data_IF_749715467521
#
_entry.id   IF_749715467521
#
_cell.length_a   1.000
_cell.length_b   1.000
_cell.length_c   1.000
_cell.angle_alpha   90.00
_cell.angle_beta   90.00
_cell.angle_gamma   90.00
#
_symmetry.space_group_name_H-M   'P 1'
#
loop_
_entity.id
_entity.type
_entity.pdbx_description
1 polymer ?
#
# COMPACT_ATOMS: atom_id res chain seq x y z
N UNK A 1 -54.26 -0.93 -15.53
CA UNK A 1 -53.58 -0.09 -14.22
C UNK A 1 -52.38 -0.88 -13.64
N UNK A 2 -50.76 -0.40 -13.64
CA UNK A 2 -49.85 -1.37 -12.31
C UNK A 2 -48.62 -1.03 -13.44
N UNK A 3 -48.29 -0.13 -13.03
CA UNK A 3 -46.81 -0.01 -13.23
C UNK A 3 -45.68 -1.02 -12.48
N UNK A 4 -44.67 -1.56 -12.81
CA UNK A 4 -43.52 -1.22 -12.00
C UNK A 4 -42.39 -1.90 -12.81
N UNK A 5 -41.16 -0.69 -12.36
CA UNK A 5 -39.91 -0.85 -12.95
C UNK A 5 -39.13 -1.95 -13.69
N UNK A 6 -38.78 -1.08 -14.75
CA UNK A 6 -37.65 -1.28 -15.57
C UNK A 6 -36.27 -1.11 -14.44
N UNK A 7 -35.62 -3.11 -14.26
CA UNK A 7 -34.16 -2.51 -14.12
C UNK A 7 -33.03 -2.44 -14.71
N UNK A 8 -32.32 -1.33 -15.31
CA UNK A 8 -31.09 -1.35 -16.37
C UNK A 8 -30.14 -1.48 -15.25
N UNK A 9 -29.71 -2.53 -15.58
CA UNK A 9 -28.37 -3.31 -15.23
C UNK A 9 -27.18 -2.47 -15.85
N UNK A 10 -26.38 -1.18 -15.51
CA UNK A 10 -25.39 -0.85 -16.05
C UNK A 10 -24.33 -1.44 -15.78
N UNK A 11 -23.49 -2.70 -16.01
CA UNK A 11 -22.51 -3.24 -16.34
C UNK A 11 -21.71 -2.27 -17.05
N UNK A 12 -21.07 -1.23 -16.45
CA UNK A 12 -19.72 -1.04 -16.99
C UNK A 12 -18.64 -1.52 -17.13
N UNK A 13 -19.02 -2.96 -18.59
CA UNK A 13 -17.68 -3.62 -18.48
C UNK A 13 -16.19 -2.72 -19.39
N UNK A 14 -15.80 -2.30 -18.23
CA UNK A 14 -14.23 -1.66 -19.18
C UNK A 14 -13.72 -2.68 -19.62
N UNK A 15 -13.94 -3.19 -21.26
CA UNK A 15 -13.48 -4.12 -21.82
C UNK A 15 -11.81 -3.35 -21.65
N UNK A 16 -10.81 -4.53 -22.02
CA UNK A 16 -9.63 -4.00 -21.93
C UNK A 16 -9.00 -2.87 -23.02
N UNK A 17 -8.87 -2.08 -22.43
CA UNK A 17 -7.85 -1.00 -23.50
C UNK A 17 -7.03 -1.71 -24.14
N UNK A 18 -6.76 -2.24 -25.48
CA UNK A 18 -5.75 -3.17 -25.73
C UNK A 18 -4.38 -1.67 -26.20
N UNK A 19 -3.22 -2.65 -25.24
CA UNK A 19 -2.00 -1.65 -25.23
C UNK A 19 -2.04 -0.19 -26.38
N UNK A 20 -2.61 0.65 -26.42
CA UNK A 20 -2.73 1.87 -26.91
C UNK A 20 -0.88 1.75 -27.16
N UNK A 21 -0.50 1.70 -28.06
CA UNK A 21 0.97 2.15 -28.66
C UNK A 21 1.07 3.62 -28.48
N UNK A 22 1.60 4.39 -27.54
CA UNK A 22 1.54 5.68 -27.82
C UNK A 22 2.59 6.50 -28.18
N UNK A 23 2.07 6.70 -29.34
CA UNK A 23 3.16 6.91 -30.41
C UNK A 23 3.87 8.58 -30.62
N UNK A 24 4.74 8.63 -30.42
CA UNK A 24 5.84 9.83 -30.48
C UNK A 24 4.86 11.03 -31.42
N UNK A 25 4.48 12.03 -31.10
CA UNK A 25 3.98 13.15 -31.19
C UNK A 25 2.27 13.25 -30.83
N UNK A 26 2.43 13.76 -29.85
CA UNK A 26 0.00 13.89 -29.46
C UNK A 26 -0.01 14.36 -28.52
N UNK A 27 -0.67 15.26 -28.56
CA UNK A 27 -1.43 15.86 -26.86
C UNK A 27 -2.02 14.46 -26.32
N UNK A 28 -1.84 13.84 -25.23
CA UNK A 28 -2.59 13.07 -24.40
C UNK A 28 -3.10 13.55 -23.58
N UNK A 29 -5.18 13.12 -23.82
CA UNK A 29 -5.21 13.84 -21.75
C UNK A 29 -6.37 12.17 -21.40
N UNK A 30 -5.94 12.56 -19.99
CA UNK A 30 -6.62 11.51 -19.00
C UNK A 30 -7.23 12.40 -17.76
N UNK A 31 -8.24 11.43 -17.18
CA UNK A 31 -8.91 11.96 -16.36
C UNK A 31 -8.61 11.56 -15.10
N UNK A 32 -8.23 12.27 -14.20
CA UNK A 32 -7.56 11.67 -12.85
C UNK A 32 -8.95 11.51 -11.80
N UNK A 33 -8.65 10.41 -10.99
CA UNK A 33 -9.75 10.98 -9.51
C UNK A 33 -9.15 11.18 -8.84
N UNK A 34 -9.87 12.19 -7.79
CA UNK A 34 -9.70 12.75 -6.48
C UNK A 34 -10.30 11.25 -5.34
N UNK A 35 -9.60 11.90 -3.96
CA UNK A 35 -10.29 11.33 -2.94
C UNK A 35 -10.59 11.99 -1.95
N UNK A 36 -12.02 11.87 -1.45
CA UNK A 36 -12.33 12.88 0.04
C UNK A 36 -11.25 12.95 0.91
N UNK A 37 -11.35 14.12 1.17
CA UNK A 37 -10.33 14.39 2.79
C UNK A 37 -10.53 13.69 3.95
N UNK A 38 -10.29 12.28 4.24
CA UNK A 38 -10.17 11.61 5.50
C UNK A 38 -9.88 11.77 6.56
N UNK A 39 -9.76 12.91 6.95
CA UNK A 39 -9.46 13.92 8.18
C UNK A 39 -9.94 13.14 9.21
N UNK A 40 -10.72 12.19 9.44
CA UNK A 40 -11.29 11.41 10.79
C UNK A 40 -9.95 9.95 11.14
N UNK A 41 -9.73 10.27 9.63
CA UNK A 41 -8.29 9.10 10.09
C UNK A 41 -6.69 9.63 10.82
N UNK A 42 -6.44 10.64 9.48
CA UNK A 42 -5.10 11.34 9.32
C UNK A 42 -5.83 12.52 11.13
N UNK A 43 -6.38 13.03 11.37
CA UNK A 43 -6.45 13.57 12.47
C UNK A 43 -5.84 12.92 14.23
N UNK A 44 -6.25 11.32 14.04
CA UNK A 44 -5.71 10.49 14.84
C UNK A 44 -4.00 10.08 14.98
N UNK A 45 -3.28 10.89 14.07
CA UNK A 45 -1.88 10.33 13.80
C UNK A 45 -2.04 8.85 12.79
N UNK A 46 -2.69 8.41 12.36
CA UNK A 46 -3.10 7.22 11.52
C UNK A 46 -2.91 7.63 9.98
N UNK A 47 -2.14 7.47 9.04
CA UNK A 47 -1.31 7.73 7.82
C UNK A 47 -2.70 7.07 7.32
N UNK A 48 -2.60 5.40 7.18
CA UNK A 48 -3.14 4.54 6.81
C UNK A 48 -2.55 4.64 5.05
N UNK A 49 -1.91 4.60 4.22
CA UNK A 49 -1.27 4.78 3.37
C UNK A 49 -1.75 6.34 2.76
N UNK A 50 -1.83 7.33 3.27
CA UNK A 50 -1.99 9.10 2.91
C UNK A 50 -1.01 8.64 1.69
N UNK A 51 -1.46 9.68 1.27
CA UNK A 51 -0.44 9.72 -0.44
C UNK A 51 0.35 8.94 -1.03
N UNK A 52 0.23 7.43 -1.46
CA UNK A 52 0.28 6.27 -1.35
C UNK A 52 -0.70 5.99 -2.44
N UNK A 53 -1.91 6.19 -2.60
CA UNK A 53 -2.98 6.13 -4.07
C UNK A 53 -2.45 6.49 -5.07
N UNK A 54 -1.95 5.87 -6.22
CA UNK A 54 -1.37 6.20 -7.42
C UNK A 54 -2.26 6.05 -8.59
N UNK A 55 -2.30 6.91 -9.68
CA UNK A 55 -3.20 6.72 -11.08
C UNK A 55 -1.68 6.89 -11.83
N UNK A 56 -1.74 5.42 -12.45
CA UNK A 56 -0.67 5.03 -13.78
C UNK A 56 -1.54 5.65 -15.20
N UNK A 57 -0.43 6.56 -15.42
CA UNK A 57 -0.28 7.14 -17.25
C UNK A 57 -0.17 5.91 -18.19
N UNK A 58 0.31 4.68 -17.78
CA UNK A 58 -0.42 2.95 -18.69
C UNK A 58 0.99 3.03 -19.39
N UNK A 59 2.48 3.63 -19.28
CA UNK A 59 3.45 3.22 -19.95
C UNK A 59 4.59 3.39 -19.10
N UNK A 60 5.74 2.70 -20.01
CA UNK A 60 6.78 3.05 -19.05
C UNK A 60 7.77 4.13 -19.65
N UNK A 61 8.38 5.34 -19.00
CA UNK A 61 9.03 6.23 -19.82
C UNK A 61 10.58 5.82 -20.08
N UNK A 62 11.46 6.19 -21.46
CA UNK A 62 12.64 5.62 -21.79
C UNK A 62 13.09 6.56 -20.68
N UNK A 63 14.87 6.14 -20.95
CA UNK A 63 15.68 6.78 -20.07
C UNK A 63 16.49 7.72 -20.99
N UNK A 64 16.10 8.97 -20.11
CA UNK A 64 16.70 10.13 -20.49
C UNK A 64 15.49 10.99 -21.70
N UNK A 65 14.07 9.94 -21.38
CA UNK A 65 13.11 11.02 -22.54
C UNK A 65 12.16 11.91 -21.34
N UNK A 66 11.63 13.25 -22.60
CA UNK A 66 10.75 13.96 -21.64
C UNK A 66 9.77 13.82 -21.35
N UNK A 67 8.95 13.95 -20.29
CA UNK A 67 7.67 13.62 -19.78
C UNK A 67 7.03 15.09 -19.63
N UNK A 68 6.56 15.92 -20.73
CA UNK A 68 5.40 17.04 -20.43
C UNK A 68 4.37 16.97 -19.94
N UNK A 69 3.68 17.53 -18.90
CA UNK A 69 2.57 17.34 -18.43
C UNK A 69 1.82 18.90 -17.89
N UNK A 70 0.49 19.08 -17.87
CA UNK A 70 -0.36 19.98 -17.60
C UNK A 70 -1.47 19.45 -17.15
N UNK A 71 -2.37 20.20 -16.30
CA UNK A 71 -3.30 20.30 -15.40
C UNK A 71 -4.42 21.00 -16.21
N UNK A 72 -5.31 20.52 -16.73
CA UNK A 72 -6.51 21.21 -17.86
C UNK A 72 -7.87 21.66 -17.37
N UNK A 73 -8.06 21.19 -16.13
CA UNK A 73 -9.53 21.02 -15.99
C UNK A 73 -9.78 22.73 -15.13
N UNK A 74 -9.98 23.01 -15.36
CA UNK A 74 -10.36 24.69 -14.73
C UNK A 74 -10.81 24.70 -13.53
N UNK A 75 -11.81 23.68 -12.99
CA UNK A 75 -12.51 23.62 -11.67
C UNK A 75 -11.76 23.34 -10.29
N UNK A 76 -10.71 22.34 -11.26
CA UNK A 76 -9.88 21.77 -10.00
C UNK A 76 -8.49 23.10 -9.72
N UNK A 77 -8.60 23.21 -8.46
CA UNK A 77 -7.67 24.65 -8.24
C UNK A 77 -6.40 24.46 -7.48
N UNK A 78 -6.32 22.75 -7.17
CA UNK A 78 -4.58 22.19 -6.53
C UNK A 78 -3.90 22.11 -7.99
N UNK A 79 -2.42 21.82 -6.90
CA UNK A 79 -1.61 21.32 -8.06
C UNK A 79 -1.91 19.49 -7.60
N UNK A 80 -0.97 19.18 -8.59
CA UNK A 80 -1.06 17.04 -8.51
C UNK A 80 0.77 17.04 -8.42
N UNK A 81 1.10 16.00 -7.76
CA UNK A 81 2.63 15.75 -8.16
C UNK A 81 2.47 14.40 -8.91
N UNK A 82 3.09 14.60 -10.08
CA UNK A 82 3.96 13.56 -11.01
C UNK A 82 4.72 13.40 -10.44
N UNK A 83 5.28 12.14 -10.77
CA UNK A 83 6.67 11.24 -10.12
C UNK A 83 6.81 9.99 -11.28
N UNK A 84 7.98 10.02 -11.60
CA UNK A 84 8.83 8.53 -12.29
C UNK A 84 9.06 8.03 -11.08
N UNK A 85 8.50 6.89 -11.23
CA UNK A 85 8.83 5.58 -10.13
C UNK A 85 9.38 4.74 -10.36
N UNK A 86 11.01 4.05 -9.48
CA UNK A 86 11.36 2.82 -10.50
C UNK A 86 11.74 2.29 -9.02
N UNK A 87 12.78 1.55 -9.04
CA UNK A 87 13.45 0.06 -7.93
C UNK A 87 14.54 1.13 -7.86
N UNK A 88 14.89 2.11 -7.54
CA UNK A 88 16.13 3.11 -7.17
C UNK A 88 16.06 4.80 -6.81
N UNK A 89 16.02 4.87 -5.73
CA UNK A 89 15.95 6.65 -5.20
C UNK A 89 16.61 7.26 -6.56
N UNK A 90 17.77 6.84 -6.98
CA UNK A 90 18.48 7.55 -7.81
C UNK A 90 17.88 8.06 -9.08
N UNK A 91 17.11 7.04 -9.31
CA UNK A 91 16.37 7.31 -10.58
C UNK A 91 15.11 8.00 -10.71
N UNK A 92 14.65 8.46 -9.03
CA UNK A 92 13.28 8.49 -9.05
C UNK A 92 12.81 10.32 -8.78
N UNK A 93 11.65 10.37 -9.66
CA UNK A 93 11.93 12.14 -9.90
C UNK A 93 10.54 12.27 -9.69
N UNK A 94 10.15 13.78 -9.59
CA UNK A 94 8.86 14.13 -8.83
C UNK A 94 8.92 15.57 -9.37
N UNK A 95 7.70 16.03 -10.14
CA UNK A 95 6.86 17.29 -10.03
C UNK A 95 5.60 17.55 -9.91
N UNK A 96 5.73 19.37 -9.50
CA UNK A 96 4.36 19.59 -8.88
C UNK A 96 3.57 20.05 -10.26
N UNK A 97 2.43 19.91 -11.26
CA UNK A 97 2.02 20.06 -11.96
C UNK A 97 0.52 20.95 -11.77
N UNK A 98 0.40 22.41 -12.37
CA UNK A 98 -0.75 23.01 -12.21
C UNK A 98 -0.46 23.94 -13.73
N UNK A 99 -1.49 24.53 -14.45
CA UNK A 99 -2.28 24.94 -15.45
C UNK A 99 -1.23 24.94 -16.39
N UNK A 100 -0.24 25.24 -16.14
CA UNK A 100 1.38 25.35 -16.90
C UNK A 100 1.98 24.00 -17.04
N UNK A 101 2.63 23.79 -18.61
CA UNK A 101 2.96 22.56 -19.41
C UNK A 101 4.78 22.48 -18.23
N UNK A 102 5.03 21.41 -17.35
CA UNK A 102 5.88 20.84 -16.46
C UNK A 102 6.75 19.80 -17.25
N UNK A 103 7.89 19.90 -17.10
CA UNK A 103 8.80 18.84 -17.72
C UNK A 103 9.56 17.68 -16.95
N UNK A 104 9.68 16.74 -17.16
CA UNK A 104 9.92 15.61 -15.89
C UNK A 104 10.91 14.36 -17.12
N UNK A 105 12.36 14.16 -16.30
CA UNK A 105 13.15 13.16 -17.30
C UNK A 105 13.68 12.69 -15.46
N UNK A 106 14.55 11.32 -16.39
CA UNK A 106 14.57 10.23 -15.63
C UNK A 106 15.99 9.72 -16.30
N UNK A 107 17.35 9.38 -16.02
CA UNK A 107 18.08 8.61 -16.59
C UNK A 107 18.25 7.47 -16.65
N UNK A 108 17.15 6.45 -16.24
CA UNK A 108 16.48 4.72 -16.44
C UNK A 108 14.92 5.05 -17.29
N UNK A 109 14.85 3.87 -17.37
CA UNK A 109 13.36 3.47 -17.51
C UNK A 109 12.55 4.07 -15.97
N UNK A 110 11.43 4.18 -16.13
CA UNK A 110 10.82 4.70 -15.01
C UNK A 110 8.97 4.67 -15.52
N UNK A 111 8.33 4.39 -14.56
CA UNK A 111 6.62 4.60 -14.33
C UNK A 111 6.50 5.68 -14.27
N UNK A 112 5.98 6.60 -15.02
CA UNK A 112 4.92 7.67 -14.50
C UNK A 112 3.80 7.64 -14.10
N UNK A 113 3.73 8.19 -12.92
CA UNK A 113 2.56 8.00 -11.96
C UNK A 113 2.19 9.67 -11.34
N UNK A 114 0.30 9.50 -11.38
CA UNK A 114 -0.08 10.84 -10.72
C UNK A 114 -0.40 10.34 -9.32
N UNK A 115 0.17 10.80 -8.06
CA UNK A 115 -0.27 10.92 -7.05
C UNK A 115 -1.71 11.52 -6.97
N UNK A 116 -2.92 10.38 -6.16
CA UNK A 116 -4.38 10.67 -6.25
C UNK A 116 -4.08 12.08 -5.12
N UNK A 117 -4.55 13.24 -5.97
CA UNK A 117 -5.25 13.98 -4.83
C UNK A 117 -6.24 14.59 -3.87
N UNK A 118 -6.17 14.92 -2.99
CA UNK A 118 -7.52 14.91 -1.71
C UNK A 118 -8.27 16.18 -2.19
N UNK A 119 -9.40 15.98 -3.06
CA UNK A 119 -9.98 17.18 -3.85
C UNK A 119 -11.19 16.76 -3.64
N UNK A 120 -12.17 17.61 -4.04
CA UNK A 120 -13.76 17.75 -4.29
C UNK A 120 -13.57 17.60 -5.40
N UNK A 121 -13.01 17.91 -6.59
CA UNK A 121 -12.90 18.11 -8.37
C UNK A 121 -11.81 17.30 -8.27
N UNK A 122 -12.38 16.42 -9.63
CA UNK A 122 -11.30 15.40 -10.39
C UNK A 122 -10.25 16.28 -11.27
N UNK A 123 -8.81 15.78 -10.61
CA UNK A 123 -8.11 16.82 -11.96
C UNK A 123 -8.58 15.81 -13.40
N UNK A 124 -7.60 16.82 -14.36
CA UNK A 124 -7.41 16.29 -16.07
C UNK A 124 -6.29 16.53 -16.70
N UNK A 125 -5.58 15.78 -16.70
CA UNK A 125 -4.18 16.37 -17.43
C UNK A 125 -3.79 15.74 -18.23
N UNK A 126 -3.01 16.91 -19.34
CA UNK A 126 -2.96 16.45 -20.72
C UNK A 126 -1.25 16.35 -20.48
N UNK A 127 -0.68 15.67 -21.44
CA UNK A 127 0.53 15.11 -21.70
C UNK A 127 1.48 14.73 -22.88
N UNK A 128 2.78 15.03 -23.46
CA UNK A 128 2.86 14.70 -24.12
C UNK A 128 4.40 13.97 -23.95
N UNK A 129 5.09 13.16 -24.65
CA UNK A 129 5.95 12.83 -24.64
C UNK A 129 7.21 12.84 -26.00
N UNK A 130 8.56 14.00 -25.66
CA UNK A 130 9.54 14.65 -26.34
C UNK A 130 10.58 13.11 -26.83
N UNK A 131 9.75 12.10 -27.62
CA UNK A 131 10.40 10.91 -28.48
C UNK A 131 9.76 10.79 -29.30
N UNK A 132 10.61 10.26 -30.36
CA UNK A 132 10.17 9.79 -31.74
C UNK A 132 9.66 8.13 -31.86
N UNK A 133 10.11 7.47 -30.77
CA UNK A 133 9.68 6.23 -30.56
C UNK A 133 8.71 5.97 -29.24
N UNK A 134 8.32 4.82 -29.72
CA UNK A 134 6.59 4.88 -28.87
C UNK A 134 7.21 3.95 -27.27
N UNK A 135 7.13 4.52 -26.76
CA UNK A 135 7.11 4.29 -24.97
C UNK A 135 6.39 2.81 -24.51
N UNK A 136 7.00 1.57 -23.85
CA UNK A 136 6.74 0.52 -23.80
C UNK A 136 5.31 0.61 -22.98
N UNK A 137 4.20 -0.33 -23.45
CA UNK A 137 3.38 -0.13 -22.27
C UNK A 137 3.24 -0.86 -20.68
N UNK A 138 2.89 -0.43 -19.77
CA UNK A 138 2.88 -0.41 -18.71
C UNK A 138 2.16 -2.39 -18.74
N UNK A 139 2.53 -3.23 -18.32
CA UNK A 139 2.11 -4.43 -18.13
C UNK A 139 1.21 -4.09 -16.86
N UNK A 140 -0.38 -4.09 -16.43
CA UNK A 140 -0.53 -3.80 -15.36
C UNK A 140 -2.14 -4.84 -15.27
N UNK A 141 -1.84 -5.75 -14.15
CA UNK A 141 -2.74 -6.78 -13.47
C UNK A 141 -4.04 -6.21 -12.29
N UNK A 142 -5.17 -6.68 -13.09
CA UNK A 142 -6.36 -5.77 -11.81
C UNK A 142 -6.80 -7.10 -11.66
N UNK A 143 -7.83 -7.63 -10.41
CA UNK A 143 -8.38 -8.61 -9.77
C UNK A 143 -9.15 -9.26 -11.20
N UNK A 144 -9.40 -10.03 -11.30
CA UNK A 144 -9.94 -11.10 -12.38
C UNK A 144 -9.32 -10.94 -13.92
N UNK A 145 -8.69 -10.21 -13.90
CA UNK A 145 -7.65 -10.16 -15.20
C UNK A 145 -6.44 -11.32 -15.33
N UNK A 146 -6.34 -11.97 -16.86
CA UNK A 146 -5.85 -13.25 -17.06
C UNK A 146 -4.08 -13.01 -17.14
N UNK A 147 -3.73 -13.36 -16.41
CA UNK A 147 -2.16 -13.42 -15.89
C UNK A 147 -1.22 -14.10 -17.05
N UNK A 148 -1.83 -15.04 -17.94
CA UNK A 148 -1.09 -15.48 -19.75
C UNK A 148 -1.30 -14.19 -20.16
N UNK A 149 -2.12 -13.18 -20.11
CA UNK A 149 -1.83 -12.02 -21.28
C UNK A 149 -0.77 -11.10 -20.08
N UNK A 150 -1.30 -11.04 -19.15
CA UNK A 150 -0.52 -10.07 -18.36
C UNK A 150 1.16 -10.15 -18.52
N UNK A 151 1.49 -11.22 -18.01
CA UNK A 151 2.91 -11.91 -18.68
C UNK A 151 3.23 -11.85 -19.67
N UNK A 152 2.55 -12.45 -20.98
CA UNK A 152 2.76 -12.35 -21.77
C UNK A 152 2.76 -10.89 -22.75
N UNK A 153 2.09 -9.48 -22.15
CA UNK A 153 2.28 -8.53 -22.42
C UNK A 153 4.10 -8.14 -21.87
N UNK A 154 4.12 -8.33 -20.96
CA UNK A 154 5.72 -7.77 -20.00
C UNK A 154 6.82 -8.84 -20.98
N UNK A 155 6.46 -9.97 -21.47
CA UNK A 155 7.59 -11.03 -21.82
C UNK A 155 7.43 -10.43 -23.15
N UNK A 156 6.70 -10.07 -24.14
CA UNK A 156 6.74 -9.40 -25.27
C UNK A 156 7.55 -8.36 -25.76
N UNK A 157 6.55 -7.26 -24.93
CA UNK A 157 7.41 -5.58 -24.99
C UNK A 157 8.95 -5.39 -24.18
N UNK A 158 9.72 -6.74 -23.74
CA UNK A 158 10.30 -6.98 -22.77
C UNK A 158 10.02 -5.64 -21.38
N UNK A 159 9.49 -5.34 -20.78
CA UNK A 159 9.05 -4.06 -19.66
C UNK A 159 9.92 -4.73 -18.92
N UNK A 160 10.50 -3.31 -18.08
CA UNK A 160 11.34 -2.95 -16.69
C UNK A 160 10.33 -3.34 -16.03
N UNK A 161 9.13 -2.62 -15.74
CA UNK A 161 7.77 -2.79 -14.62
C UNK A 161 6.86 -3.88 -15.08
N UNK A 162 5.83 -4.09 -13.82
CA UNK A 162 4.74 -4.48 -13.93
C UNK A 162 3.75 -3.84 -12.86
N UNK A 163 2.28 -3.97 -12.96
CA UNK A 163 2.09 -3.27 -11.91
C UNK A 163 0.43 -4.04 -11.46
N UNK A 164 0.63 -4.45 -10.23
CA UNK A 164 -0.50 -5.12 -9.78
C UNK A 164 -1.20 -4.53 -9.23
N UNK A 165 -2.81 -4.32 -8.89
CA UNK A 165 -3.74 -3.66 -8.17
C UNK A 165 -4.78 -4.67 -7.71
N UNK A 166 -4.87 -4.05 -6.25
CA UNK A 166 -6.07 -4.73 -5.76
C UNK A 166 -6.85 -3.32 -5.03
N UNK A 167 -7.92 -3.59 -4.16
CA UNK A 167 -8.92 -2.83 -4.19
C UNK A 167 -7.77 -1.64 -2.57
N UNK A 168 -7.53 -1.89 -2.16
CA UNK A 168 -6.56 -1.57 -1.36
C UNK A 168 -5.23 -0.94 -1.31
N UNK A 169 -4.35 -1.27 -2.16
CA UNK A 169 -3.13 -1.64 -2.30
C UNK A 169 -3.06 -1.08 -4.13
N UNK A 170 -1.43 -1.28 -4.91
CA UNK A 170 -1.18 -1.44 -5.52
C UNK A 170 0.49 -2.02 -5.45
N UNK A 171 0.86 -3.10 -6.75
CA UNK A 171 2.14 -3.19 -6.36
C UNK A 171 2.98 -3.14 -7.47
N UNK A 172 3.92 -2.05 -7.49
CA UNK A 172 4.92 -1.87 -8.58
C UNK A 172 6.30 -3.19 -8.51
N UNK A 173 6.11 -3.72 -9.73
CA UNK A 173 7.41 -4.87 -9.51
C UNK A 173 8.25 -4.54 -10.31
N UNK A 174 9.26 -4.64 -10.36
CA UNK A 174 10.64 -4.26 -11.34
C UNK A 174 10.83 -5.84 -12.22
N UNK A 175 11.19 -5.80 -13.19
CA UNK A 175 11.56 -6.35 -13.46
C UNK A 175 12.37 -8.26 -13.18
N UNK A 176 13.11 -7.58 -12.37
CA UNK A 176 13.37 -8.84 -11.13
C UNK A 176 12.58 -9.37 -10.43
N UNK A 177 11.51 -9.05 -10.27
CA UNK A 177 10.50 -9.26 -9.83
C UNK A 177 9.86 -10.05 -10.44
N UNK A 178 9.52 -10.12 -11.82
CA UNK A 178 8.71 -10.70 -12.79
C UNK A 178 8.43 -12.15 -12.27
N UNK A 179 9.14 -12.85 -12.57
CA UNK A 179 8.98 -14.53 -11.72
C UNK A 179 8.79 -14.78 -11.03
N UNK A 180 8.74 -13.86 -9.93
CA UNK A 180 8.38 -14.13 -8.32
C UNK A 180 6.79 -13.85 -8.49
N UNK A 181 6.45 -12.86 -9.12
CA UNK A 181 5.27 -12.36 -9.47
C UNK A 181 4.56 -13.80 -10.19
N UNK A 182 4.79 -14.62 -11.02
CA UNK A 182 4.74 -15.39 -11.84
C UNK A 182 4.40 -17.06 -10.71
N UNK A 183 5.30 -16.96 -10.01
CA UNK A 183 5.29 -18.05 -9.27
C UNK A 183 5.39 -17.72 -7.76
N UNK A 184 4.23 -17.03 -7.34
CA UNK A 184 4.04 -16.57 -5.96
C UNK A 184 4.09 -17.59 -4.91
N UNK A 185 4.24 -17.56 -3.59
CA UNK A 185 4.78 -18.39 -2.81
C UNK A 185 3.45 -18.46 -1.90
N UNK A 186 2.63 -19.47 -2.28
CA UNK A 186 1.39 -20.18 -1.18
C UNK A 186 0.52 -19.42 -1.95
N UNK A 187 0.69 -19.35 -2.73
CA UNK A 187 -0.92 -18.57 -3.46
C UNK A 187 -0.91 -19.41 -5.53
N UNK A 188 -2.29 -19.39 -4.96
CA UNK A 188 -2.25 -20.13 -6.58
C UNK A 188 -2.09 -19.40 -7.73
N UNK A 189 -2.18 -17.92 -8.04
CA UNK A 189 -1.89 -16.64 -9.04
C UNK A 189 -1.75 -15.55 -8.60
N UNK A 190 -2.01 -14.30 -8.98
CA UNK A 190 -2.01 -13.15 -8.68
C UNK A 190 -3.20 -12.72 -7.79
N UNK A 191 -4.68 -13.02 -8.47
CA UNK A 191 -5.47 -12.98 -7.58
C UNK A 191 -5.57 -13.38 -6.31
N UNK A 192 -5.29 -14.54 -6.00
CA UNK A 192 -4.53 -15.45 -4.46
C UNK A 192 -4.22 -14.60 -4.06
N UNK A 193 -3.22 -13.48 -4.43
CA UNK A 193 -2.48 -12.11 -3.31
C UNK A 193 -3.07 -11.49 -3.38
N UNK A 194 -3.84 -10.62 -4.20
CA UNK A 194 -5.18 -9.50 -3.93
C UNK A 194 -5.82 -10.14 -2.60
N UNK A 195 -6.46 -11.36 -3.44
CA UNK A 195 -7.55 -11.91 -1.70
C UNK A 195 -6.59 -12.09 -0.65
N UNK A 196 -5.61 -12.24 -0.54
CA UNK A 196 -5.00 -12.89 0.71
C UNK A 196 -4.92 -10.75 1.39
N UNK A 197 -4.35 -9.83 0.39
CA UNK A 197 -4.34 -8.34 0.92
C UNK A 197 -6.22 -8.20 1.70
N UNK A 198 -6.55 -8.17 0.65
CA UNK A 198 -8.22 -7.72 0.92
C UNK A 198 -8.70 -8.39 2.45
N UNK A 199 -8.18 -9.26 2.97
CA UNK A 199 -8.16 -9.96 4.22
C UNK A 199 -7.21 -9.30 5.67
N UNK A 200 -5.85 -8.94 5.20
CA UNK A 200 -5.23 -8.47 5.58
C UNK A 200 -5.60 -6.59 6.32
N UNK A 201 -5.93 -5.81 4.84
CA UNK A 201 -6.90 -4.69 5.59
C UNK A 201 -7.97 -4.63 6.06
N UNK A 202 -8.82 -6.04 5.68
CA UNK A 202 -9.99 -6.02 6.43
C UNK A 202 -10.31 -6.31 7.83
N UNK A 203 -8.67 -7.41 8.29
CA UNK A 203 -8.64 -7.45 9.52
C UNK A 203 -8.18 -5.93 10.35
N UNK A 204 -7.29 -4.88 9.77
CA UNK A 204 -6.63 -4.09 9.90
C UNK A 204 -7.52 -3.12 10.62
N UNK A 205 -8.68 -2.98 9.61
CA UNK A 205 -9.59 -1.87 9.68
C UNK A 205 -10.75 -2.50 10.63
N UNK A 206 -10.97 -3.92 10.76
CA UNK A 206 -11.40 -4.46 12.37
C UNK A 206 -11.12 -3.88 13.35
N UNK A 207 -9.60 -4.28 13.39
CA UNK A 207 -9.27 -4.03 14.56
C UNK A 207 -9.18 -2.66 14.69
N UNK A 208 -8.61 -1.79 13.94
CA UNK A 208 -8.66 -0.08 14.45
C UNK A 208 -10.04 0.40 14.11
N UNK A 209 -11.28 -0.17 14.09
CA UNK A 209 -12.61 -0.10 14.12
C UNK A 209 -13.23 0.94 13.33
N UNK A 210 -12.31 0.75 11.95
CA UNK A 210 -13.74 1.02 10.98
C UNK A 210 -14.14 0.50 10.22
N UNK A 211 -15.67 0.32 10.83
CA UNK A 211 -16.87 -0.35 10.93
C UNK A 211 -17.71 0.38 10.37
N UNK A 212 -17.57 1.95 9.99
CA UNK A 212 -18.40 2.94 9.23
C UNK A 212 -19.87 2.79 10.23
N UNK A 213 -19.31 2.63 12.17
CA UNK A 213 -20.81 2.92 12.73
C UNK A 213 -20.78 4.25 12.97
N UNK A 214 -19.78 5.27 12.78
CA UNK A 214 -20.34 6.24 12.76
C UNK A 214 -19.12 7.17 12.10
N UNK A 215 -19.43 8.75 11.62
CA UNK A 215 -18.49 9.40 10.81
C UNK A 215 -16.96 9.57 10.75
N UNK A 216 -17.09 9.62 12.17
CA UNK A 216 -15.07 9.27 12.63
C UNK A 216 -14.52 7.65 12.16
N UNK A 217 -15.84 6.70 12.01
CA UNK A 217 -15.04 5.23 11.82
C UNK A 217 -15.21 4.71 10.29
N UNK A 218 -15.69 5.25 9.69
CA UNK A 218 -15.52 5.59 8.17
C UNK A 218 -14.43 4.79 7.60
N UNK A 219 -14.35 3.79 6.23
CA UNK A 219 -13.28 3.12 6.36
C UNK A 219 -12.65 4.31 5.03
N UNK A 220 -11.57 4.21 4.80
CA UNK A 220 -11.02 4.72 4.02
C UNK A 220 -10.42 4.61 2.33
N UNK A 221 -10.35 4.97 1.43
CA UNK A 221 -10.96 5.06 0.15
C UNK A 221 -9.52 4.49 -0.45
N UNK A 222 -8.07 5.14 -0.39
CA UNK A 222 -6.75 5.21 -0.39
C UNK A 222 -6.09 4.11 -0.08
N UNK A 223 -5.10 3.52 -1.50
CA UNK A 223 -4.60 2.56 -1.60
C UNK A 223 -3.23 2.65 -0.63
N UNK A 224 -2.52 1.71 -0.25
CA UNK A 224 -1.00 1.48 -0.09
C UNK A 224 -0.31 1.26 -1.75
N UNK A 225 0.94 1.78 -1.22
CA UNK A 225 1.78 1.78 -2.99
C UNK A 225 2.73 1.22 -2.47
N UNK A 226 3.04 -0.21 -2.78
CA UNK A 226 3.84 -1.19 -2.68
C UNK A 226 4.90 -1.20 -3.56
N UNK A 227 6.40 -0.95 -3.44
CA UNK A 227 7.30 -1.45 -4.47
C UNK A 227 8.56 -1.92 -3.84
N UNK A 228 9.45 -2.71 -4.40
CA UNK A 228 10.36 -3.37 -4.71
C UNK A 228 12.07 -1.86 -4.86
N UNK A 229 12.53 -1.99 -3.88
CA UNK A 229 13.90 -1.31 -3.47
C UNK A 229 15.19 -1.79 -3.58
N UNK A 230 15.74 -1.49 -4.84
CA UNK A 230 17.47 -1.97 -5.20
C UNK A 230 18.67 -1.30 -3.88
N UNK A 231 18.08 0.17 -3.79
CA UNK A 231 19.18 0.75 -2.66
C UNK A 231 18.43 1.25 -1.47
N UNK A 232 18.98 1.39 -0.42
CA UNK A 232 18.71 1.64 0.98
C UNK A 232 19.63 1.15 2.00
N UNK A 233 19.71 1.91 3.43
CA UNK A 233 20.07 1.36 4.60
C UNK A 233 20.47 0.33 4.80
N UNK A 234 22.12 -0.17 5.04
CA UNK A 234 22.21 -1.65 5.08
C UNK A 234 21.56 -2.13 6.51
N UNK A 235 21.11 -3.37 6.44
CA UNK A 235 20.33 -3.77 7.20
C UNK A 235 19.18 -3.81 7.15
N UNK A 236 18.40 -2.95 6.38
CA UNK A 236 16.75 -2.39 6.61
C UNK A 236 15.86 -3.44 5.64
N UNK A 237 15.06 -4.11 5.82
CA UNK A 237 14.63 -5.24 5.46
C UNK A 237 13.67 -4.64 4.69
N UNK A 238 12.98 -3.86 5.09
CA UNK A 238 11.88 -2.71 4.67
C UNK A 238 11.29 -1.64 5.10
N UNK A 239 10.42 -0.73 4.22
CA UNK A 239 9.67 0.64 5.00
C UNK A 239 8.53 0.92 4.66
N UNK A 240 7.86 1.41 5.85
CA UNK A 240 6.76 2.68 5.71
C UNK A 240 6.93 3.47 5.38
N UNK A 241 6.85 4.21 4.50
CA UNK A 241 7.13 5.72 4.05
C UNK A 241 5.72 6.56 4.33
N UNK A 242 6.15 7.77 4.05
CA UNK A 242 5.11 9.38 3.52
C UNK A 242 4.32 8.74 2.06
N UNK A 243 4.93 8.40 1.36
CA UNK A 243 4.54 8.11 -0.04
C UNK A 243 4.24 6.65 -0.44
N UNK A 244 5.02 5.76 0.16
CA UNK A 244 5.22 4.49 -0.26
C UNK A 244 5.09 3.79 0.68
N UNK A 245 5.18 2.17 0.86
CA UNK A 245 5.96 0.92 1.24
C UNK A 245 6.54 0.37 0.01
N UNK A 246 8.18 0.12 0.96
CA UNK A 246 8.97 -0.22 0.27
C UNK A 246 9.76 -1.97 1.06
N UNK A 247 10.02 -2.82 -0.18
CA UNK A 247 10.44 -3.87 0.46
C UNK A 247 12.10 -3.73 -0.46
N UNK A 248 13.08 -3.66 0.57
CA UNK A 248 14.80 -3.72 0.45
C UNK A 248 14.98 -4.76 -0.49
N UNK A 249 14.68 -5.33 -1.37
CA UNK A 249 14.86 -6.29 -2.67
C UNK A 249 14.63 -6.41 -3.79
N UNK A 250 15.82 -6.53 -4.74
CA UNK A 250 15.53 -6.29 -6.25
C UNK A 250 14.02 -6.79 -6.38
N UNK A 251 13.70 -8.18 -6.22
CA UNK A 251 12.36 -8.45 -6.71
C UNK A 251 10.89 -8.21 -6.01
N UNK A 252 11.18 -7.51 -4.73
CA UNK A 252 10.05 -6.97 -3.81
C UNK A 252 9.40 -9.11 -3.80
N UNK A 253 9.51 -9.56 -3.39
CA UNK A 253 9.41 -11.07 -3.14
C UNK A 253 8.38 -10.95 -1.85
N UNK A 254 8.48 -10.36 -0.66
CA UNK A 254 7.77 -10.56 0.41
C UNK A 254 6.18 -9.99 0.09
N UNK A 255 6.29 -9.18 -1.06
CA UNK A 255 4.95 -8.61 -1.61
C UNK A 255 3.96 -9.52 -2.26
N UNK A 256 4.79 -10.70 -2.60
CA UNK A 256 4.22 -12.13 -3.15
C UNK A 256 4.10 -13.19 -2.44
N UNK A 257 4.38 -13.19 -0.54
CA UNK A 257 4.30 -14.42 -0.17
C UNK A 257 3.41 -14.44 0.90
N UNK A 258 3.02 -15.13 0.97
CA UNK A 258 1.60 -15.91 2.12
C UNK A 258 2.18 -15.34 3.74
N UNK A 259 2.00 -15.10 4.54
CA UNK A 259 2.23 -14.93 5.15
C UNK A 259 3.62 -14.15 5.83
N UNK A 260 3.74 -13.56 5.33
CA UNK A 260 5.34 -12.53 5.03
C UNK A 260 5.34 -11.45 6.17
N UNK A 261 5.75 -12.05 6.96
CA UNK A 261 5.74 -10.53 8.21
C UNK A 261 6.61 -9.36 7.31
N UNK A 262 7.19 -9.02 7.19
CA UNK A 262 7.44 -7.63 6.03
C UNK A 262 6.76 -7.01 5.55
N UNK A 263 5.32 -7.73 4.99
CA UNK A 263 4.47 -7.28 4.59
C UNK A 263 3.56 -6.90 5.39
N UNK A 264 3.42 -7.85 6.29
CA UNK A 264 1.98 -7.59 7.73
C UNK A 264 2.83 -6.16 8.31
N UNK A 265 4.08 -6.01 8.79
CA UNK A 265 4.92 -5.40 9.13
C UNK A 265 4.61 -4.17 9.15
N UNK A 266 4.75 -4.16 7.69
CA UNK A 266 5.01 -2.62 7.15
C UNK A 266 3.81 -2.32 6.56
N UNK A 267 2.52 -3.07 6.57
CA UNK A 267 1.83 -2.27 6.54
C UNK A 267 1.10 -1.75 7.59
N UNK A 268 1.07 -2.62 8.41
CA UNK A 268 0.22 -1.88 9.82
C UNK A 268 1.34 -0.97 10.62
N UNK A 269 2.21 -0.49 10.08
CA UNK A 269 2.79 1.12 10.12
C UNK A 269 1.96 2.34 9.93
N UNK A 270 0.87 1.77 8.95
CA UNK A 270 -0.14 2.70 8.95
C UNK A 270 -1.21 3.44 9.68
N UNK A 271 -1.56 1.74 10.41
CA UNK A 271 -2.47 1.88 11.26
C UNK A 271 -2.06 2.34 12.53
N UNK A 272 -0.48 2.65 12.96
CA UNK A 272 -0.31 3.05 14.12
C UNK A 272 -0.76 4.61 14.40
N UNK A 273 -0.90 4.89 15.56
CA UNK A 273 -1.75 6.39 16.27
C UNK A 273 -0.97 7.44 16.23
N UNK A 274 -1.46 8.68 17.40
CA UNK A 274 -0.59 9.57 17.72
C UNK A 274 -0.05 8.84 19.32
N UNK A 275 -1.30 7.91 19.75
CA UNK A 275 -0.86 7.42 20.95
C UNK A 275 0.47 6.47 21.03
N UNK A 276 1.01 5.28 20.23
CA UNK A 276 1.88 4.76 20.23
C UNK A 276 3.25 5.64 20.92
N UNK A 277 3.57 7.05 20.71
CA UNK A 277 4.52 7.88 21.55
C UNK A 277 4.20 8.73 22.79
N UNK A 278 2.68 8.26 23.29
CA UNK A 278 2.52 9.12 24.65
C UNK A 278 2.88 8.08 25.74
N UNK A 279 3.69 8.68 26.59
CA UNK A 279 4.21 7.73 28.42
C UNK A 279 4.62 6.81 28.22
N UNK A 280 4.60 5.61 26.98
CA UNK A 280 5.51 4.50 26.86
C UNK A 280 5.82 4.77 24.81
N UNK A 281 6.84 4.31 24.59
CA UNK A 281 7.13 4.20 23.88
C UNK A 281 6.88 2.99 23.04
N UNK A 282 6.16 2.90 22.17
CA UNK A 282 5.64 1.91 21.24
C UNK A 282 5.73 1.65 19.76
N UNK A 283 6.66 2.39 19.11
CA UNK A 283 6.44 2.77 17.44
C UNK A 283 7.24 0.91 17.43
N UNK A 284 7.11 0.79 16.75
CA UNK A 284 7.64 -0.70 16.02
C UNK A 284 7.00 -1.98 16.48
N UNK A 285 6.42 -1.97 18.17
CA UNK A 285 5.84 -3.04 18.49
C UNK A 285 4.31 -2.88 18.46
N UNK A 286 3.95 -1.54 18.87
CA UNK A 286 2.26 -1.56 18.45
C UNK A 286 1.57 -1.90 16.98
N UNK A 287 2.29 -1.50 16.21
CA UNK A 287 2.32 -1.98 14.33
C UNK A 287 2.06 -3.78 14.99
N UNK A 288 3.05 -4.38 15.31
CA UNK A 288 3.20 -5.46 14.95
C UNK A 288 1.67 -6.15 16.02
N UNK A 289 1.04 -5.91 16.70
CA UNK A 289 -0.45 -6.40 16.76
C UNK A 289 -1.29 -6.87 15.76
N UNK A 290 -1.18 -6.00 14.76
CA UNK A 290 -2.01 -6.27 13.81
C UNK A 290 -1.29 -7.53 12.91
N UNK A 291 -0.43 -7.38 12.76
CA UNK A 291 0.17 -8.19 12.40
C UNK A 291 0.39 -9.60 12.47
N UNK A 292 0.44 -9.69 14.15
CA UNK A 292 0.63 -11.03 14.72
C UNK A 292 -0.76 -11.23 14.93
N UNK A 293 -1.63 -10.73 15.17
CA UNK A 293 -3.42 -11.46 15.77
C UNK A 293 -3.47 -11.55 14.22
N UNK A 294 -3.17 -11.42 13.23
CA UNK A 294 -3.83 -11.50 11.63
C UNK A 294 -2.92 -12.76 11.53
N UNK A 295 -1.91 -12.89 12.12
CA UNK A 295 -1.05 -14.68 12.24
C UNK A 295 -1.43 -15.81 12.80
N UNK A 296 -2.31 -15.14 13.87
CA UNK A 296 -3.38 -16.40 14.50
C UNK A 296 -4.30 -16.40 14.23
N UNK A 297 -5.29 -15.41 13.41
CA UNK A 297 -6.12 -15.78 12.70
C UNK A 297 -6.24 -16.81 11.74
N UNK A 298 -5.12 -16.60 10.75
CA UNK A 298 -5.09 -17.37 9.37
C UNK A 298 -4.74 -18.45 9.77
N UNK A 299 -3.41 -18.47 10.67
CA UNK A 299 -3.30 -19.96 10.86
C UNK A 299 -3.20 -20.71 11.87
N UNK A 300 -4.28 -20.42 13.09
CA UNK A 300 -4.74 -21.01 14.05
C UNK A 300 -3.49 -20.68 14.89
N UNK A 301 -3.70 -21.22 16.21
CA UNK A 301 -2.75 -20.94 17.23
C UNK A 301 -1.47 -22.16 17.61
N UNK A 302 -1.59 -23.00 16.77
CA UNK A 302 -0.77 -23.86 16.96
C UNK A 302 0.66 -23.87 15.88
N UNK A 303 -0.08 -23.33 15.04
CA UNK A 303 0.97 -22.94 13.60
C UNK A 303 1.31 -21.46 13.90
N UNK A 304 1.10 -20.88 14.41
CA UNK A 304 1.03 -19.19 14.99
C UNK A 304 2.49 -19.07 15.67
N UNK A 305 1.99 -20.14 16.88
CA UNK A 305 3.31 -20.61 17.58
C UNK A 305 4.43 -21.29 17.15
N UNK A 306 4.47 -21.89 16.05
CA UNK A 306 5.35 -22.02 15.28
C UNK A 306 6.32 -21.44 14.31
N UNK A 307 5.25 -21.00 13.24
CA UNK A 307 5.86 -20.49 12.01
C UNK A 307 5.03 -18.85 11.73
N UNK A 308 4.62 -18.20 12.89
CA UNK A 308 4.45 -17.13 12.99
C UNK A 308 5.64 -16.12 13.58
N UNK A 309 5.67 -14.81 13.33
CA UNK A 309 6.41 -14.10 13.66
C UNK A 309 6.76 -13.69 15.45
N UNK A 310 5.87 -13.96 16.10
CA UNK A 310 6.10 -13.71 17.23
C UNK A 310 7.21 -14.79 17.92
N UNK A 311 6.87 -16.09 17.78
CA UNK A 311 7.74 -16.81 18.62
C UNK A 311 8.70 -17.82 17.70
N UNK A 312 8.31 -17.78 16.31
CA UNK A 312 9.18 -18.03 15.00
C UNK A 312 10.23 -19.39 15.64
N UNK A 313 9.16 -20.77 16.58
CA UNK A 313 9.48 -21.93 16.84
C UNK A 313 10.25 -21.79 18.12
N UNK A 314 10.55 -21.02 18.64
CA UNK A 314 11.46 -20.80 19.75
C UNK A 314 10.32 -20.09 21.12
N UNK A 315 9.41 -20.74 21.17
CA UNK A 315 8.24 -20.36 22.06
C UNK A 315 9.03 -20.31 23.54
N UNK A 316 9.17 -21.36 23.95
CA UNK A 316 9.63 -21.50 25.47
C UNK A 316 10.83 -20.88 25.77
N UNK A 317 11.59 -20.56 25.08
CA UNK A 317 13.13 -19.78 25.05
C UNK A 317 12.29 -18.24 24.89
N UNK A 318 11.40 -17.50 23.97
CA UNK A 318 11.31 -16.35 24.30
C UNK A 318 10.26 -16.20 25.73
N UNK A 319 9.58 -16.86 26.24
CA UNK A 319 8.52 -16.91 27.62
C UNK A 319 9.30 -17.00 28.26
N UNK A 320 10.41 -17.85 28.62
CA UNK A 320 11.65 -17.88 29.58
C UNK A 320 12.70 -16.52 30.06
N UNK A 321 12.79 -16.25 28.80
CA UNK A 321 13.32 -14.98 28.29
C UNK A 321 12.60 -13.66 29.25
N UNK A 322 11.62 -13.86 28.68
CA UNK A 322 10.58 -13.00 29.25
C UNK A 322 10.57 -12.74 30.67
N UNK A 323 10.09 -14.09 31.39
CA UNK A 323 9.75 -14.24 32.36
C UNK A 323 11.31 -13.92 34.08
N UNK A 324 12.21 -14.58 32.96
CA UNK A 324 13.58 -13.76 33.81
C UNK A 324 13.98 -12.37 33.71
N UNK A 325 13.83 -11.57 32.70
CA UNK A 325 13.83 -10.27 32.16
C UNK A 325 12.71 -9.34 33.12
N UNK A 326 11.49 -10.03 33.44
CA UNK A 326 10.42 -9.25 34.20
C UNK A 326 9.69 -9.54 35.87
N UNK A 327 10.15 -11.05 35.86
CA UNK A 327 9.55 -11.28 37.47
C UNK A 327 11.21 -12.07 38.07
N UNK A 328 12.06 -12.55 37.60
CA UNK A 328 13.06 -12.58 38.46
C UNK A 328 13.72 -11.99 38.80
N UNK A 329 14.46 -10.92 37.54
CA UNK A 329 14.73 -9.34 37.74
C UNK A 329 13.87 -8.64 37.22
N UNK A 330 13.89 -7.64 38.43
CA UNK A 330 12.45 -6.82 37.64
C UNK A 330 12.90 -5.45 36.85
N UNK A 331 13.00 -6.29 35.49
CA UNK A 331 13.59 -5.25 35.20
C UNK A 331 12.24 -4.28 34.41
N UNK A 332 12.40 -3.15 33.29
CA UNK A 332 11.35 -2.04 32.82
C UNK A 332 10.57 -2.49 31.17
N UNK A 333 9.86 -2.44 30.89
CA UNK A 333 9.26 -2.37 29.55
C UNK A 333 10.97 -2.28 28.11
N UNK A 334 11.39 -1.28 29.01
CA UNK A 334 12.71 -1.16 27.36
C UNK A 334 13.85 -2.13 28.33
N UNK A 335 13.66 -2.80 28.65
CA UNK A 335 14.63 -4.34 29.12
C UNK A 335 14.44 -5.33 28.48
N UNK A 336 12.92 -5.02 27.61
CA UNK A 336 13.54 -6.60 26.73
C UNK A 336 13.37 -6.08 25.39
N UNK A 337 13.11 -7.67 24.56
CA UNK A 337 13.53 -6.66 22.78
C UNK A 337 11.88 -6.58 22.45
N UNK A 338 12.11 -6.80 21.25
CA UNK A 338 10.76 -6.49 20.70
C UNK A 338 10.27 -7.56 20.29
N UNK A 339 9.87 -8.64 20.46
CA UNK A 339 9.29 -10.12 21.06
C UNK A 339 8.59 -9.94 21.79
N UNK A 340 9.37 -9.96 23.34
CA UNK A 340 9.30 -9.79 24.56
C UNK A 340 8.31 -8.78 24.67
N UNK A 341 8.45 -7.62 24.09
CA UNK A 341 7.58 -6.29 24.13
C UNK A 341 5.90 -6.47 23.54
N UNK A 342 6.18 -6.89 22.38
CA UNK A 342 4.84 -7.45 22.00
C UNK A 342 4.23 -8.28 22.81
N UNK A 343 4.69 -9.72 23.06
CA UNK A 343 4.47 -10.66 24.02
C UNK A 343 2.97 -9.95 25.18
N UNK A 344 4.20 -8.67 25.70
CA UNK A 344 3.19 -8.43 26.68
C UNK A 344 1.99 -7.30 26.37
N UNK A 345 1.99 -6.97 24.99
CA UNK A 345 1.13 -6.02 24.18
C UNK A 345 -0.27 -7.17 23.87
N UNK A 346 0.17 -8.26 23.94
CA UNK A 346 -0.94 -9.74 22.88
C UNK A 346 -1.13 -9.72 24.37
N UNK A 347 -0.73 -9.72 25.13
CA UNK A 347 -1.29 -10.44 26.49
C UNK A 347 -2.45 -9.52 27.33
N UNK A 348 -2.04 -8.26 27.21
CA UNK A 348 -3.05 -7.27 26.93
C UNK A 348 -4.27 -7.27 26.28
N UNK A 349 -4.18 -6.92 25.05
CA UNK A 349 -5.08 -7.60 24.10
C UNK A 349 -5.73 -8.57 24.32
N UNK A 350 -5.35 -10.25 25.04
CA UNK A 350 -5.97 -11.45 25.09
C UNK A 350 -6.73 -11.05 26.47
N UNK A 351 -6.37 -10.50 27.34
CA UNK A 351 -6.92 -10.06 28.81
C UNK A 351 -8.36 -8.85 28.75
N UNK A 352 -8.53 -8.25 27.59
CA UNK A 352 -9.05 -6.92 27.52
C UNK A 352 -10.26 -7.58 26.69
N UNK A 353 -9.67 -8.12 25.71
CA UNK A 353 -10.53 -9.17 24.40
C UNK A 353 -10.24 -7.75 23.37
N UNK A 354 -10.02 -8.26 22.10
CA UNK A 354 -10.55 -7.44 20.59
C UNK A 354 -11.06 -6.24 20.68
N UNK A 355 -12.61 -6.17 21.55
CA UNK A 355 -13.29 -5.26 21.35
C UNK A 355 -13.20 -3.92 21.89
N UNK A 356 -12.02 -4.26 23.49
CA UNK A 356 -11.83 -3.09 24.35
C UNK A 356 -10.95 -2.40 22.91
N UNK A 357 -10.17 -3.12 22.12
CA UNK A 357 -8.83 -2.56 21.59
C UNK A 357 -9.56 -1.84 20.66
N UNK A 358 -10.03 -2.33 20.04
CA UNK A 358 -11.24 -1.27 18.85
C UNK A 358 -11.73 -0.58 19.40
N UNK A 359 -12.60 -0.21 21.00
CA UNK A 359 -13.20 0.74 21.28
C UNK A 359 -12.17 1.48 21.80
N UNK A 360 -10.74 1.14 22.08
CA UNK A 360 -9.67 2.29 22.44
C UNK A 360 -9.43 3.25 21.25
N UNK A 361 -9.57 2.50 20.11
CA UNK A 361 -8.84 3.58 18.60
C UNK A 361 -10.22 4.62 18.23
N UNK A 362 -11.50 3.33 18.95
CA UNK A 362 -12.66 4.25 18.14
C UNK A 362 -12.81 5.79 18.63
N UNK A 363 -12.59 5.48 20.35
CA UNK A 363 -12.80 6.28 21.22
C UNK A 363 -11.48 7.64 21.37
N UNK A 364 -10.22 7.36 21.11
CA UNK A 364 -9.32 8.33 20.87
C UNK A 364 -9.15 8.89 19.34
N UNK A 365 -9.75 8.05 17.96
CA UNK A 365 -10.34 8.83 16.66
C UNK A 365 -11.25 9.94 17.07
N UNK A 366 -12.13 9.25 17.93
CA UNK A 366 -13.26 10.72 17.96
C UNK A 366 -12.54 11.73 18.81
N UNK A 367 -12.00 11.64 19.96
CA UNK A 367 -11.23 12.80 20.80
C UNK A 367 -10.51 13.38 19.60
N UNK A 368 -9.56 12.77 19.19
CA UNK A 368 -8.73 13.58 17.99
C UNK A 368 -9.39 14.35 16.85
N UNK A 369 -10.61 14.13 17.30
CA UNK A 369 -11.55 15.06 15.78
C UNK A 369 -12.23 16.21 16.57
N UNK A 370 -12.43 16.24 17.90
CA UNK A 370 -12.65 17.41 18.54
C UNK A 370 -12.35 18.57 18.30
N UNK A 371 -13.28 19.33 18.38
CA UNK A 371 -12.29 21.01 18.33
C UNK A 371 -11.36 21.47 19.19
N UNK A 372 -10.20 21.49 19.50
CA UNK A 372 -8.95 21.93 20.53
C UNK A 372 -9.38 23.28 21.44
#
# INVERSE_FOLDING_TARGET
MKKLLLTIFIACIFLGLGATKIHAEGIHSKDFFSLEPQNWIFNSGMSKGRYHDRQDFGFILSPNTVLKVRQVNPEFKSTITVELVGDAAAIERSVTVGSEWTTISSTAATVPLATTPYAMVNPKLEYEVESSQPQKPLPIYNYGDSEKQFFSTWDKSDCEYGLVKGQDFQILVPRAGKEVARHTTNFPNLDGVIDYYKKVFAHDNQLAGLDNSSPTNKQGKNRYFMKARTDGNPGTAGTYGWNWTVHMSPTGSAWFGRNSWLALHEIAHGYQTGLDGKGMYTGEVFNNIFGATFQYKEMGKKEADRDGWLFDGNKAKIETNLYQKMVKNPGTYESVDTREKLILQMVLLQKAGTEAFTKMYQGYRLEANQPG
#
